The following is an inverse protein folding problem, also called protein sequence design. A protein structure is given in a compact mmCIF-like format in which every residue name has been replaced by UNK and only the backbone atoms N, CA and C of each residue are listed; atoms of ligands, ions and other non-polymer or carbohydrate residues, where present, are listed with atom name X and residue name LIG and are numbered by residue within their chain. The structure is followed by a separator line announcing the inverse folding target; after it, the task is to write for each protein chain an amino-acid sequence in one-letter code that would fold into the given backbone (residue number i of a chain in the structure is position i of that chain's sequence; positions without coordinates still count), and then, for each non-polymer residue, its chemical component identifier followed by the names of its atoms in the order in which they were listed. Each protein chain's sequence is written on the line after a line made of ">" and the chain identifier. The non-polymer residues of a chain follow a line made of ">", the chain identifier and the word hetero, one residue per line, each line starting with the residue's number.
data_IF_425751540995
#
_entry.id   IF_425751540995
#
_cell.length_a   1.000
_cell.length_b   1.000
_cell.length_c   1.000
_cell.angle_alpha   90.00
_cell.angle_beta   90.00
_cell.angle_gamma   90.00
#
_symmetry.space_group_name_H-M   'P 1'
#
loop_
_entity.id
_entity.type
_entity.pdbx_description
1 polymer ?
#
# COMPACT_ATOMS: atom_id res chain seq x y z
N UNK A 1 -25.43 5.58 -76.24
CA UNK A 1 -25.86 6.57 -75.06
C UNK A 1 -25.95 5.59 -74.21
N UNK A 2 -25.07 5.05 -72.95
CA UNK A 2 -25.05 4.77 -72.06
C UNK A 2 -24.19 5.24 -70.81
N UNK A 3 -24.77 5.50 -69.66
CA UNK A 3 -24.06 6.31 -68.75
C UNK A 3 -23.44 5.94 -67.93
N UNK A 4 -22.21 6.69 -67.59
CA UNK A 4 -21.15 6.62 -66.18
C UNK A 4 -22.09 5.88 -65.04
N UNK A 5 -21.06 4.88 -64.36
CA UNK A 5 -21.06 5.26 -62.81
C UNK A 5 -19.55 4.08 -62.26
N UNK A 6 -18.60 4.87 -62.22
CA UNK A 6 -17.91 4.40 -61.64
C UNK A 6 -17.96 4.37 -60.10
N UNK A 7 -18.01 3.52 -59.14
CA UNK A 7 -18.44 3.70 -57.65
C UNK A 7 -16.66 3.18 -57.71
N UNK A 8 -15.22 4.16 -57.19
CA UNK A 8 -14.32 3.92 -56.82
C UNK A 8 -14.78 4.45 -55.19
N UNK A 9 -14.64 2.71 -54.21
CA UNK A 9 -14.59 2.80 -52.74
C UNK A 9 -13.48 2.85 -52.85
N UNK A 10 -12.91 3.95 -51.73
CA UNK A 10 -12.08 4.53 -51.47
C UNK A 10 -11.88 3.79 -49.85
N UNK A 11 -11.10 2.63 -50.00
CA UNK A 11 -10.58 2.13 -49.00
C UNK A 11 -9.53 2.67 -48.08
N UNK A 12 -9.66 3.59 -47.37
CA UNK A 12 -8.84 4.31 -46.62
C UNK A 12 -8.45 3.37 -45.01
N UNK A 13 -7.94 2.50 -45.91
CA UNK A 13 -6.69 1.33 -44.81
C UNK A 13 -5.93 2.28 -43.68
N UNK A 14 -6.64 1.88 -42.27
CA UNK A 14 -5.93 2.81 -41.30
C UNK A 14 -4.66 1.80 -40.93
N UNK A 15 -3.97 1.95 -41.71
CA UNK A 15 -2.42 1.05 -41.67
C UNK A 15 -2.18 1.56 -40.16
N UNK A 16 -2.53 0.49 -39.25
CA UNK A 16 -2.20 0.06 -37.50
C UNK A 16 -0.64 0.25 -37.92
N UNK A 17 0.04 1.39 -37.70
CA UNK A 17 1.11 1.17 -37.71
C UNK A 17 1.60 0.49 -36.24
N UNK A 18 2.62 -0.84 -36.36
CA UNK A 18 3.23 -1.31 -35.83
C UNK A 18 4.01 -0.56 -34.66
N UNK A 19 3.76 -0.47 -33.09
CA UNK A 19 4.58 -0.23 -31.97
C UNK A 19 6.23 -0.09 -32.49
N UNK A 20 6.74 0.72 -32.99
CA UNK A 20 8.34 0.67 -32.94
C UNK A 20 9.03 0.56 -31.46
N UNK A 21 9.39 -0.63 -31.09
CA UNK A 21 10.13 -0.77 -29.93
C UNK A 21 11.19 -0.30 -30.12
N UNK A 22 12.18 0.50 -28.99
CA UNK A 22 13.04 0.53 -28.44
C UNK A 22 13.92 -0.73 -28.50
N UNK A 23 14.83 -0.98 -29.64
CA UNK A 23 16.22 -1.89 -29.29
C UNK A 23 17.00 -1.96 -27.90
N UNK A 24 16.96 -0.79 -27.73
CA UNK A 24 17.78 -0.39 -26.06
C UNK A 24 17.10 -1.12 -25.16
N UNK A 25 15.78 -1.50 -25.04
CA UNK A 25 14.72 -2.12 -24.40
C UNK A 25 15.08 -3.39 -24.04
N UNK A 26 15.08 -4.42 -25.05
CA UNK A 26 14.78 -5.78 -25.47
C UNK A 26 15.59 -6.40 -24.60
N UNK A 27 17.07 -6.20 -24.34
CA UNK A 27 17.20 -7.14 -22.90
C UNK A 27 16.68 -6.51 -21.51
N UNK A 28 16.66 -5.56 -21.15
CA UNK A 28 16.04 -5.43 -20.16
C UNK A 28 14.56 -5.72 -20.09
N UNK A 29 13.80 -5.70 -21.19
CA UNK A 29 12.55 -6.43 -20.81
C UNK A 29 12.24 -8.19 -20.39
N UNK A 30 13.30 -8.57 -21.46
CA UNK A 30 13.11 -10.39 -21.18
C UNK A 30 14.06 -10.33 -19.86
N UNK A 31 14.78 -9.55 -19.74
CA UNK A 31 15.50 -10.15 -17.53
C UNK A 31 14.61 -9.35 -16.75
N UNK A 32 13.55 -8.41 -17.07
CA UNK A 32 12.36 -8.07 -16.25
C UNK A 32 11.50 -9.00 -16.32
N UNK A 33 10.64 -9.99 -17.58
CA UNK A 33 9.91 -10.97 -17.48
C UNK A 33 10.70 -12.13 -16.56
N UNK A 34 11.51 -12.19 -17.03
CA UNK A 34 12.33 -13.39 -16.17
C UNK A 34 12.30 -13.15 -14.71
N UNK A 35 12.88 -12.37 -14.22
CA UNK A 35 12.91 -11.83 -12.80
C UNK A 35 10.95 -11.95 -12.48
N UNK A 36 10.25 -11.25 -12.77
CA UNK A 36 8.67 -11.40 -12.46
C UNK A 36 7.84 -12.38 -12.78
N UNK A 37 8.82 -13.45 -13.81
CA UNK A 37 7.74 -14.70 -13.94
C UNK A 37 7.13 -14.72 -15.39
N UNK A 38 6.93 -13.42 -15.88
CA UNK A 38 5.66 -12.89 -16.34
C UNK A 38 6.23 -13.61 -18.58
N UNK A 39 4.40 -14.45 -18.43
CA UNK A 39 4.48 -15.06 -19.95
C UNK A 39 3.48 -14.73 -20.58
N UNK A 40 3.07 -14.22 -21.50
CA UNK A 40 2.25 -13.53 -22.15
C UNK A 40 2.11 -14.38 -23.49
N UNK A 41 0.20 -14.24 -24.25
CA UNK A 41 0.44 -14.56 -25.38
C UNK A 41 0.87 -13.51 -26.30
N UNK A 42 0.98 -13.79 -27.80
CA UNK A 42 1.88 -12.89 -28.19
C UNK A 42 1.27 -11.77 -29.06
N UNK A 43 0.30 -11.47 -28.31
CA UNK A 43 -1.04 -10.30 -28.65
C UNK A 43 -1.04 -9.50 -27.56
N UNK A 44 -0.62 -10.00 -26.22
CA UNK A 44 -0.79 -9.66 -25.17
C UNK A 44 0.97 -8.68 -24.64
N UNK A 45 1.83 -9.58 -25.02
CA UNK A 45 3.16 -8.90 -24.51
C UNK A 45 3.39 -8.18 -25.39
N UNK A 46 2.84 -7.23 -26.92
CA UNK A 46 3.41 -6.24 -27.20
C UNK A 46 2.54 -5.35 -26.78
N UNK A 47 1.66 -5.58 -26.30
CA UNK A 47 1.00 -3.67 -24.98
C UNK A 47 1.24 -3.99 -24.04
N UNK A 48 1.63 -4.80 -23.67
CA UNK A 48 2.01 -5.31 -22.04
C UNK A 48 3.59 -4.92 -21.72
N UNK A 49 4.50 -4.88 -23.05
CA UNK A 49 6.07 -4.29 -23.48
C UNK A 49 5.80 -3.13 -23.75
N UNK A 50 4.50 -2.65 -24.28
CA UNK A 50 4.40 -0.74 -24.55
C UNK A 50 3.90 -0.06 -23.14
N UNK A 51 3.30 -0.85 -22.08
CA UNK A 51 2.88 -0.12 -20.64
C UNK A 51 4.19 0.11 -20.23
N UNK A 52 5.09 -1.28 -20.22
CA UNK A 52 6.69 -1.30 -19.39
C UNK A 52 7.25 -0.21 -20.17
N UNK A 53 7.74 -0.33 -21.15
CA UNK A 53 8.38 0.98 -21.95
C UNK A 53 7.93 2.32 -21.60
N UNK A 54 6.72 2.83 -21.47
CA UNK A 54 6.24 3.90 -21.06
C UNK A 54 6.68 4.26 -19.59
N UNK A 55 6.59 3.31 -18.79
CA UNK A 55 6.83 3.41 -17.27
C UNK A 55 8.38 3.20 -17.29
N UNK A 56 9.09 2.80 -17.99
CA UNK A 56 10.67 2.97 -17.70
C UNK A 56 10.67 4.44 -18.15
N UNK A 57 10.59 5.38 -19.17
CA UNK A 57 10.71 6.28 -19.88
C UNK A 57 10.54 7.74 -18.44
N UNK A 58 9.26 7.07 -17.97
CA UNK A 58 8.56 8.02 -16.78
C UNK A 58 9.25 8.07 -15.79
N UNK A 59 10.00 6.82 -15.34
CA UNK A 59 11.12 6.83 -14.55
C UNK A 59 12.28 6.97 -14.83
N UNK A 60 12.59 7.21 -15.97
CA UNK A 60 13.95 7.78 -16.61
C UNK A 60 13.97 9.71 -16.16
N UNK A 61 12.87 9.93 -16.53
CA UNK A 61 12.50 11.26 -16.52
C UNK A 61 12.61 11.96 -15.04
N UNK A 62 11.79 11.29 -14.17
CA UNK A 62 11.91 11.35 -12.89
C UNK A 62 13.29 11.72 -12.51
N UNK A 63 14.00 10.67 -12.56
CA UNK A 63 15.11 10.24 -11.97
C UNK A 63 16.36 11.50 -12.33
N UNK A 64 16.21 11.73 -13.49
CA UNK A 64 16.49 12.63 -14.37
C UNK A 64 16.13 14.45 -13.36
N UNK A 65 15.00 14.54 -13.19
CA UNK A 65 15.01 15.51 -12.86
C UNK A 65 14.85 15.53 -10.86
N UNK A 66 14.94 14.90 -10.23
CA UNK A 66 15.74 13.97 -9.31
C UNK A 66 17.04 14.17 -9.07
N UNK A 67 17.85 14.09 -9.92
CA UNK A 67 19.54 14.67 -10.32
C UNK A 67 19.82 16.41 -10.24
N UNK A 68 18.55 16.77 -10.90
CA UNK A 68 18.45 18.10 -10.55
C UNK A 68 17.90 18.86 -9.70
N UNK A 69 17.81 18.45 -8.87
CA UNK A 69 17.01 18.67 -7.15
C UNK A 69 15.67 18.92 -7.14
N UNK A 70 14.68 18.78 -8.19
CA UNK A 70 13.45 18.71 -8.62
C UNK A 70 12.80 17.68 -7.41
N UNK A 71 12.94 17.19 -7.10
CA UNK A 71 12.29 15.61 -6.19
C UNK A 71 12.93 15.28 -5.15
N UNK A 72 12.45 14.96 -4.32
CA UNK A 72 13.05 14.28 -2.64
C UNK A 72 13.19 12.92 -3.09
N UNK A 73 12.97 12.44 -3.79
CA UNK A 73 12.52 11.07 -3.77
C UNK A 73 13.04 10.55 -5.62
N UNK A 74 13.49 9.17 -5.32
CA UNK A 74 13.58 8.52 -6.83
C UNK A 74 12.34 6.86 -7.10
N UNK A 75 12.46 6.89 -8.72
CA UNK A 75 11.51 5.71 -8.53
C UNK A 75 12.57 4.55 -9.25
N UNK A 76 12.31 3.42 -9.49
CA UNK A 76 12.45 2.11 -9.40
C UNK A 76 11.96 1.24 -10.44
N UNK A 77 12.30 0.26 -12.01
CA UNK A 77 11.26 -0.40 -12.25
C UNK A 77 10.98 -1.72 -11.20
N UNK A 78 9.51 -1.92 -10.86
CA UNK A 78 9.36 -3.21 -10.14
C UNK A 78 8.07 -4.15 -10.81
N UNK A 79 7.85 -5.01 -10.19
CA UNK A 79 6.91 -5.90 -10.48
C UNK A 79 5.20 -5.27 -11.04
N UNK A 80 4.89 -4.04 -10.99
CA UNK A 80 4.24 -3.98 -11.72
C UNK A 80 4.10 -2.76 -12.61
N UNK A 81 5.77 -2.79 -13.55
CA UNK A 81 6.60 -2.53 -14.48
C UNK A 81 5.56 -2.47 -15.69
N UNK A 82 4.69 -3.68 -16.12
CA UNK A 82 3.66 -3.92 -16.97
C UNK A 82 2.31 -3.89 -17.00
N UNK A 83 2.18 -2.91 -15.85
CA UNK A 83 0.85 -2.58 -15.35
C UNK A 83 0.37 -1.20 -15.36
N UNK A 84 -1.09 -0.85 -16.09
CA UNK A 84 -1.26 0.59 -16.14
C UNK A 84 -1.64 1.16 -15.22
N UNK A 85 -1.57 2.42 -14.73
CA UNK A 85 -2.17 3.15 -13.48
C UNK A 85 -3.67 2.91 -13.25
N UNK A 86 -3.85 2.69 -13.65
CA UNK A 86 -5.71 2.15 -13.33
C UNK A 86 -5.53 0.38 -12.99
N UNK A 87 -5.44 -0.10 -13.97
CA UNK A 87 -4.91 -1.45 -13.19
C UNK A 87 -4.32 -1.74 -12.09
N UNK A 88 -3.20 -1.06 -11.71
CA UNK A 88 -2.40 -1.06 -10.63
C UNK A 88 -3.68 -0.44 -9.90
N UNK A 89 -4.45 0.24 -9.63
CA UNK A 89 -5.36 0.65 -8.78
C UNK A 89 -6.32 0.26 -8.32
N UNK A 90 -7.35 -0.88 -9.10
CA UNK A 90 -8.08 -1.77 -9.16
C UNK A 90 -7.61 -2.87 -8.54
N UNK A 91 -6.13 -3.67 -8.65
CA UNK A 91 -5.59 -4.69 -8.32
C UNK A 91 -5.25 -4.75 -7.03
N UNK A 92 -4.49 -3.61 -6.82
CA UNK A 92 -3.67 -3.37 -5.05
C UNK A 92 -4.37 -2.64 -4.64
N UNK A 93 -4.92 -1.96 -4.51
CA UNK A 93 -5.68 -0.67 -3.33
C UNK A 93 -6.92 -0.79 -3.07
N UNK A 94 -7.13 -1.36 -2.23
CA UNK A 94 -8.32 -2.33 -1.31
C UNK A 94 -8.87 -1.17 -0.19
N UNK A 95 -8.17 0.30 0.30
CA UNK A 95 -9.30 0.64 1.17
C UNK A 95 -10.14 1.28 0.59
N UNK A 96 -11.45 0.99 1.39
CA UNK A 96 -12.46 1.84 0.92
C UNK A 96 -12.96 2.45 2.43
N UNK A 97 -13.06 3.66 2.19
CA UNK A 97 -13.81 4.74 3.00
C UNK A 97 -14.83 4.36 3.24
N UNK A 98 -15.56 3.91 4.19
CA UNK A 98 -16.74 3.38 4.24
C UNK A 98 -17.59 3.88 6.00
N UNK A 99 -18.97 4.17 6.23
CA UNK A 99 -19.38 4.82 7.28
C UNK A 99 -19.81 3.60 8.46
N UNK A 100 -18.79 3.75 8.88
CA UNK A 100 -18.57 2.63 10.17
C UNK A 100 -18.66 3.10 11.37
N UNK A 101 -18.82 2.48 12.54
CA UNK A 101 -18.96 2.68 14.10
C UNK A 101 -17.53 3.23 14.79
N UNK A 102 -17.66 4.28 14.93
CA UNK A 102 -16.46 4.65 15.23
C UNK A 102 -15.85 4.30 16.37
N UNK A 103 -14.25 3.87 17.33
CA UNK A 103 -13.67 3.02 17.85
C UNK A 103 -14.18 4.67 18.96
N UNK A 104 -13.13 4.22 19.92
CA UNK A 104 -13.21 5.40 20.93
C UNK A 104 -12.03 6.39 20.68
N UNK A 105 -12.26 7.87 20.84
CA UNK A 105 -11.27 8.83 20.60
C UNK A 105 -9.67 8.57 21.43
N UNK A 106 -8.68 8.53 20.34
CA UNK A 106 -7.80 8.53 21.01
C UNK A 106 -7.26 9.72 21.89
N UNK A 107 -7.07 9.68 23.48
CA UNK A 107 -6.72 10.86 24.19
C UNK A 107 -5.31 11.40 24.27
N UNK A 108 -5.07 12.08 23.30
CA UNK A 108 -3.78 12.77 23.56
C UNK A 108 -2.78 12.77 25.51
N UNK A 109 -1.80 12.22 25.51
CA UNK A 109 -1.37 12.40 26.66
C UNK A 109 -0.97 14.15 26.57
N UNK A 110 -1.26 14.47 27.78
CA UNK A 110 -0.55 15.74 28.09
C UNK A 110 0.64 16.21 28.81
N UNK A 111 1.11 17.03 28.28
CA UNK A 111 2.93 17.47 28.84
C UNK A 111 3.64 16.19 28.77
N UNK A 112 3.56 15.66 27.56
CA UNK A 112 4.76 14.23 26.89
C UNK A 112 5.85 14.82 26.08
N UNK A 113 7.50 14.97 26.64
CA UNK A 113 8.14 14.91 26.02
C UNK A 113 8.38 14.22 24.69
N UNK A 114 8.00 13.82 23.38
CA UNK A 114 8.15 12.95 22.90
C UNK A 114 9.48 12.67 22.37
N UNK A 115 9.95 11.84 21.70
CA UNK A 115 11.21 11.50 20.95
C UNK A 115 11.18 12.04 19.02
N UNK A 116 12.35 12.54 18.89
CA UNK A 116 12.73 13.45 17.92
C UNK A 116 12.50 12.01 16.82
N UNK A 117 12.62 11.22 16.96
CA UNK A 117 12.19 9.80 16.41
C UNK A 117 11.70 8.83 17.09
N UNK A 118 11.45 7.53 16.47
CA UNK A 118 10.90 6.10 16.18
C UNK A 118 10.79 5.55 15.35
N UNK A 119 11.34 4.46 15.79
CA UNK A 119 11.24 3.30 14.96
C UNK A 119 10.94 2.00 15.76
N UNK A 120 9.62 1.26 15.48
CA UNK A 120 9.47 0.06 15.87
C UNK A 120 9.85 -0.75 15.55
N UNK A 121 10.99 -1.10 14.54
CA UNK A 121 11.33 -2.39 13.60
C UNK A 121 12.55 -2.49 14.46
N UNK A 122 13.10 -1.68 15.47
CA UNK A 122 14.37 -1.68 16.20
C UNK A 122 13.77 -1.98 17.51
N UNK A 123 12.81 -1.81 18.06
CA UNK A 123 11.99 -2.64 19.16
C UNK A 123 11.73 -4.70 18.74
N UNK A 124 11.26 -4.65 17.77
CA UNK A 124 10.78 -5.99 17.57
C UNK A 124 9.03 -5.73 17.27
N UNK A 125 8.49 -5.19 17.05
CA UNK A 125 7.29 -4.73 16.92
C UNK A 125 6.78 -5.13 15.58
N UNK A 126 7.67 -5.35 14.31
CA UNK A 126 7.01 -4.85 12.98
C UNK A 126 7.70 -6.41 12.46
N UNK A 127 6.98 -7.35 12.07
CA UNK A 127 7.04 -8.81 11.50
C UNK A 127 7.41 -8.39 10.17
N UNK A 128 8.43 -9.04 9.53
CA UNK A 128 8.75 -9.16 7.76
C UNK A 128 7.75 -8.50 6.82
N UNK A 129 8.17 -7.72 5.53
CA UNK A 129 6.74 -7.38 4.69
C UNK A 129 6.49 -8.04 4.14
N UNK A 130 5.42 -8.27 3.96
CA UNK A 130 4.65 -9.36 2.95
C UNK A 130 4.15 -8.53 1.53
N UNK A 131 3.70 -9.40 1.12
CA UNK A 131 2.75 -9.04 -0.35
C UNK A 131 1.33 -9.75 -0.41
N UNK A 132 0.40 -8.85 -0.58
CA UNK A 132 -1.11 -9.17 -1.19
C UNK A 132 -1.33 -9.56 -2.31
N UNK A 133 -0.50 -9.26 -3.42
CA UNK A 133 -0.56 -9.97 -4.48
C UNK A 133 -1.44 -9.16 -5.60
N UNK A 134 -2.23 -9.57 -6.21
CA UNK A 134 -3.48 -8.99 -7.07
C UNK A 134 -5.13 -9.08 -6.30
N UNK A 135 -5.00 -8.21 -4.98
CA UNK A 135 -6.04 -8.70 -4.33
C UNK A 135 -5.91 -7.51 -3.65
N UNK A 136 -6.69 -6.29 -3.46
CA UNK A 136 -7.05 -5.29 -3.04
C UNK A 136 -7.11 -5.67 -1.30
N UNK A 137 -6.59 -6.40 -0.85
CA UNK A 137 -6.49 -6.72 0.73
C UNK A 137 -6.07 -5.84 1.75
N UNK A 138 -4.93 -4.80 0.91
CA UNK A 138 -4.05 -3.91 2.29
C UNK A 138 -4.52 -3.66 3.11
N UNK A 139 -5.95 -3.60 3.54
CA UNK A 139 -6.94 -3.12 4.76
C UNK A 139 -6.42 -4.84 5.84
N UNK A 140 -6.31 -5.45 5.22
CA UNK A 140 -6.16 -6.91 6.15
C UNK A 140 -4.64 -6.84 6.73
N UNK A 141 -3.62 -6.05 5.62
CA UNK A 141 -2.25 -6.36 5.90
C UNK A 141 -1.68 -5.23 7.13
N UNK A 142 -2.81 -3.98 6.44
CA UNK A 142 -2.67 -2.42 8.07
C UNK A 142 -2.86 -3.06 9.22
N UNK A 143 -4.24 -3.47 9.27
CA UNK A 143 -4.96 -4.01 10.18
C UNK A 143 -4.11 -5.51 10.84
N UNK A 144 -3.72 -6.27 10.47
CA UNK A 144 -2.87 -7.54 11.06
C UNK A 144 -1.61 -6.27 11.78
N UNK A 145 -0.73 -5.93 11.00
CA UNK A 145 0.46 -5.23 11.20
C UNK A 145 0.61 -4.39 12.70
N UNK A 146 -0.86 -3.40 12.69
CA UNK A 146 -1.36 -2.90 14.03
C UNK A 146 -1.62 -3.89 15.04
N UNK A 147 -2.19 -5.05 14.75
CA UNK A 147 -2.26 -5.94 16.41
C UNK A 147 -1.58 -7.01 16.37
N UNK A 148 -0.69 -7.13 15.54
CA UNK A 148 1.30 -7.62 15.64
C UNK A 148 1.59 -6.96 16.74
N UNK A 149 2.01 -5.41 16.42
CA UNK A 149 2.32 -4.40 17.09
C UNK A 149 1.98 -4.77 18.67
N UNK A 150 0.55 -4.59 18.67
CA UNK A 150 -0.03 -4.13 20.06
C UNK A 150 0.10 -5.96 21.16
N UNK A 151 0.27 -6.92 20.16
CA UNK A 151 0.22 -8.24 20.52
C UNK A 151 1.46 -8.54 20.97
N UNK A 152 3.04 -8.00 20.60
CA UNK A 152 3.95 -7.66 20.80
C UNK A 152 4.35 -7.37 21.92
N UNK A 153 4.09 -5.83 22.04
CA UNK A 153 4.00 -4.95 23.13
C UNK A 153 3.17 -5.26 24.42
N UNK A 154 2.66 -6.12 24.12
CA UNK A 154 1.90 -7.07 25.60
C UNK A 154 2.34 -8.21 26.11
N UNK A 155 2.87 -8.80 25.18
CA UNK A 155 3.35 -10.57 25.21
C UNK A 155 4.88 -10.67 25.52
N UNK A 156 5.24 -9.88 24.70
CA UNK A 156 7.04 -10.48 23.88
C UNK A 156 7.25 -10.83 23.34
N UNK A 157 6.10 -11.74 22.38
CA UNK A 157 5.62 -12.41 21.52
C UNK A 157 5.81 -12.18 19.99
N UNK A 158 6.11 -11.83 19.13
CA UNK A 158 5.73 -11.05 17.39
C UNK A 158 4.92 -12.70 16.76
N UNK A 159 4.14 -12.44 16.95
CA UNK A 159 3.28 -13.67 16.03
C UNK A 159 2.81 -13.34 14.38
N UNK A 160 3.08 -13.48 13.44
CA UNK A 160 2.87 -12.93 11.86
C UNK A 160 0.58 -13.65 11.99
N UNK A 161 0.34 -12.77 11.93
CA UNK A 161 -1.13 -13.19 12.10
C UNK A 161 -1.76 -13.24 10.52
N UNK A 162 -2.81 -14.06 10.16
CA UNK A 162 -3.29 -14.35 9.19
C UNK A 162 -4.09 -13.28 8.85
N UNK A 163 -3.80 -12.50 7.30
CA UNK A 163 -4.44 -11.57 6.37
C UNK A 163 -5.94 -12.36 6.02
N UNK A 164 -5.80 -13.61 5.42
CA UNK A 164 -6.55 -14.36 4.89
C UNK A 164 -7.91 -14.81 5.60
N UNK A 165 -7.55 -14.76 7.44
CA UNK A 165 -8.51 -14.73 8.21
C UNK A 165 -9.34 -13.75 7.97
N UNK A 166 -9.03 -12.81 8.10
CA UNK A 166 -9.73 -11.52 7.62
C UNK A 166 -10.32 -11.35 6.52
N UNK A 167 -9.70 -12.01 5.23
CA UNK A 167 -10.34 -11.50 4.08
C UNK A 167 -11.40 -12.42 3.99
N UNK A 168 -11.68 -13.46 4.16
CA UNK A 168 -12.49 -14.58 4.73
C UNK A 168 -13.67 -14.22 5.42
N UNK A 169 -13.52 -13.59 6.56
CA UNK A 169 -14.07 -14.30 8.16
C UNK A 169 -15.08 -12.56 8.13
N UNK A 170 -14.56 -11.54 7.61
CA UNK A 170 -14.62 -10.39 8.02
C UNK A 170 -16.34 -9.37 7.13
N UNK A 171 -16.96 -10.28 6.75
CA UNK A 171 -17.49 -9.81 5.32
C UNK A 171 -18.91 -9.28 6.06
N UNK A 172 -19.26 -10.07 7.51
CA UNK A 172 -20.36 -9.45 8.43
C UNK A 172 -20.19 -8.11 9.36
N UNK A 173 -18.90 -7.75 9.45
CA UNK A 173 -18.42 -6.51 9.62
C UNK A 173 -18.58 -5.16 8.84
N UNK A 174 -18.38 -5.37 7.26
CA UNK A 174 -18.61 -5.26 6.31
C UNK A 174 -17.11 -4.60 4.96
N UNK A 175 -16.64 -5.46 5.62
CA UNK A 175 -15.24 -5.38 4.51
C UNK A 175 -15.81 -6.38 3.08
N UNK A 176 -15.44 -6.75 2.25
CA UNK A 176 -15.30 -7.17 1.05
C UNK A 176 -14.43 -8.06 0.25
N UNK A 177 -13.66 -8.41 1.31
CA UNK A 177 -12.20 -9.61 0.99
C UNK A 177 -11.35 -8.91 0.16
N UNK A 178 -11.21 -9.48 -1.23
CA UNK A 178 -9.89 -8.73 -2.35
C UNK A 178 -10.56 -7.18 -2.67
N UNK A 179 -11.90 -7.26 -2.49
CA UNK A 179 -12.88 -6.10 -3.12
C UNK A 179 -12.26 -4.88 -2.28
N UNK A 180 -11.86 -5.22 -1.12
CA UNK A 180 -11.53 -3.74 -0.05
C UNK A 180 -12.72 -3.93 0.97
N UNK A 181 -12.12 -3.08 2.00
CA UNK A 181 -12.26 -3.22 2.91
C UNK A 181 -12.16 -2.11 3.91
N UNK A 182 -11.86 -2.04 4.99
CA UNK A 182 -11.45 -0.94 6.21
C UNK A 182 -11.21 -1.51 7.61
N UNK A 183 -9.70 -1.49 8.00
CA UNK A 183 -8.74 -1.64 9.09
C UNK A 183 -10.06 -1.72 10.49
N UNK A 184 -10.67 -0.76 10.66
CA UNK A 184 -11.53 -1.01 11.72
C UNK A 184 -12.50 -1.70 11.78
N UNK A 185 -13.13 -2.75 10.64
CA UNK A 185 -13.60 -3.31 10.61
C UNK A 185 -13.18 -4.77 10.88
N UNK A 186 -11.78 -4.68 10.30
CA UNK A 186 -10.95 -6.01 10.74
C UNK A 186 -11.00 -6.15 12.67
N UNK A 187 -10.51 -5.05 13.01
CA UNK A 187 -10.53 -4.95 14.48
C UNK A 187 -12.05 -5.32 15.07
N UNK A 188 -12.84 -4.59 14.95
CA UNK A 188 -14.57 -5.38 15.11
C UNK A 188 -14.60 -6.68 14.75
N UNK A 189 -14.35 -7.40 14.00
CA UNK A 189 -14.08 -8.33 13.41
C UNK A 189 -13.67 -9.40 14.36
N UNK A 190 -12.46 -9.19 14.94
CA UNK A 190 -11.37 -9.36 16.11
C UNK A 190 -12.07 -9.65 16.92
N UNK A 191 -12.51 -8.37 17.82
CA UNK A 191 -13.32 -8.28 18.79
C UNK A 191 -14.50 -9.03 18.93
N UNK A 192 -15.43 -9.14 17.49
CA UNK A 192 -16.55 -9.88 17.57
C UNK A 192 -16.43 -11.39 18.08
N UNK A 193 -14.93 -12.05 17.33
CA UNK A 193 -14.65 -13.40 16.70
C UNK A 193 -13.92 -13.88 18.10
N UNK A 194 -13.68 -13.13 18.94
CA UNK A 194 -12.55 -13.43 19.91
C UNK A 194 -11.35 -14.03 19.71
N UNK A 195 -10.68 -13.67 18.62
CA UNK A 195 -9.39 -14.21 18.21
C UNK A 195 -9.36 -13.92 16.66
N UNK A 196 -8.12 -13.94 16.21
CA UNK A 196 -7.35 -14.02 14.86
C UNK A 196 -6.03 -15.26 15.01
N UNK A 197 -6.57 -16.18 14.12
CA UNK A 197 -5.28 -17.26 13.52
C UNK A 197 -4.13 -16.78 13.28
N UNK A 198 -3.16 -17.37 13.48
CA UNK A 198 -1.80 -17.09 13.14
C UNK A 198 -1.84 -17.26 11.20
N UNK A 199 -1.06 -16.80 10.62
CA UNK A 199 -0.19 -16.45 9.35
C UNK A 199 0.21 -18.00 9.32
N UNK A 200 0.52 -18.48 10.19
CA UNK A 200 1.19 -20.28 9.39
C UNK A 200 -0.57 -21.35 9.57
N UNK A 201 -0.92 -20.89 10.48
CA UNK A 201 -2.33 -22.27 10.60
C UNK A 201 -3.38 -21.52 9.40
N UNK A 202 -3.14 -20.44 9.04
CA UNK A 202 -4.13 -19.90 8.38
C UNK A 202 -3.45 -18.36 6.95
N UNK A 203 -2.60 -19.60 5.76
CA UNK A 203 -2.21 -18.88 4.55
C UNK A 203 -2.68 -17.84 4.23
N UNK A 204 -2.01 -17.01 3.52
CA UNK A 204 -2.55 -16.41 2.65
C UNK A 204 -2.67 -16.55 1.16
N UNK A 205 -3.71 -16.70 0.66
CA UNK A 205 -4.20 -16.64 -1.25
C UNK A 205 -4.56 -16.29 -1.64
N UNK A 206 -4.19 -14.72 -1.41
CA UNK A 206 -4.45 -13.54 -2.43
C UNK A 206 -5.85 -13.57 -3.32
N UNK A 207 -6.93 -14.26 -2.43
CA UNK A 207 -7.75 -14.37 -3.23
C UNK A 207 -9.34 -14.61 -2.45
N UNK A 208 -10.55 -14.38 -2.34
CA UNK A 208 -11.63 -14.44 -1.47
C UNK A 208 -11.94 -16.17 -1.20
N UNK A 209 -11.84 -16.66 -0.27
CA UNK A 209 -12.10 -18.22 0.44
C UNK A 209 -13.43 -17.72 0.96
N UNK A 210 -13.60 -19.21 1.72
CA UNK A 210 -14.94 -19.60 3.01
C UNK A 210 -14.09 -19.28 3.44
N UNK A 211 -14.94 -18.75 4.89
CA UNK A 211 -14.38 -18.65 6.37
C UNK A 211 -13.84 -20.03 7.28
N UNK A 212 -12.50 -19.98 7.37
CA UNK A 212 -12.23 -21.28 7.68
C UNK A 212 -11.33 -21.00 9.25
N UNK A 213 -11.85 -19.87 9.72
CA UNK A 213 -11.08 -19.62 11.37
C UNK A 213 -11.53 -20.83 12.22
N UNK A 214 -10.03 -21.06 13.34
CA UNK A 214 -10.03 -22.05 13.99
C UNK A 214 -9.73 -21.91 15.05
N UNK A 215 -11.01 -21.63 16.35
CA UNK A 215 -10.18 -21.13 17.84
C UNK A 215 -9.17 -21.88 18.17
N UNK A 216 -8.32 -23.07 18.09
CA UNK A 216 -7.58 -23.70 18.36
C UNK A 216 -5.78 -23.17 17.64
N UNK A 217 -6.40 -22.13 16.66
CA UNK A 217 -5.22 -21.78 15.84
C UNK A 217 -5.11 -20.31 16.65
N UNK A 218 -5.79 -19.67 17.22
CA UNK A 218 -6.05 -18.42 17.74
C UNK A 218 -4.44 -17.71 18.10
N UNK A 219 -3.87 -16.98 18.05
CA UNK A 219 -2.80 -16.25 18.57
C UNK A 219 -2.73 -15.30 19.12
N UNK A 220 -3.61 -14.06 18.71
CA UNK A 220 -4.26 -12.60 18.87
C UNK A 220 -5.81 -12.57 19.13
N UNK A 221 -6.00 -11.76 20.25
CA UNK A 221 -6.95 -10.92 20.14
C UNK A 221 -6.89 -9.97 20.61
N UNK A 222 -8.61 -8.99 20.74
CA UNK A 222 -8.31 -7.57 20.91
C UNK A 222 -9.64 -7.38 21.38
N UNK A 223 -9.63 -5.98 22.12
CA UNK A 223 -10.30 -5.63 23.47
C UNK A 223 -11.67 -4.25 22.46
N UNK A 224 -11.74 -4.32 21.58
CA UNK A 224 -11.87 -2.79 20.39
C UNK A 224 -10.53 -2.23 19.32
N UNK A 225 -10.76 -0.93 19.14
CA UNK A 225 -10.32 -0.30 18.70
C UNK A 225 -10.48 1.02 19.03
N UNK A 226 -9.27 1.99 19.21
CA UNK A 226 -9.37 3.55 18.93
C UNK A 226 -8.78 4.48 17.63
N UNK A 227 -9.94 5.24 17.58
CA UNK A 227 -9.32 6.38 16.37
C UNK A 227 -8.10 7.41 16.34
N UNK A 228 -7.84 7.75 15.82
CA UNK A 228 -6.94 8.86 16.13
C UNK A 228 -7.57 10.23 15.21
N UNK A 229 -7.29 11.20 16.04
CA UNK A 229 -7.78 12.38 15.38
C UNK A 229 -7.25 13.00 14.11
N UNK A 230 -7.71 13.22 13.30
CA UNK A 230 -6.85 14.09 11.68
C UNK A 230 -6.16 14.68 11.84
N UNK A 231 -5.25 14.61 12.29
CA UNK A 231 -4.07 15.76 12.83
C UNK A 231 -2.55 14.55 12.94
N UNK A 232 -1.63 15.17 12.13
CA UNK A 232 -0.37 14.41 12.22
C UNK A 232 0.18 14.78 13.45
N UNK A 233 0.03 15.81 14.48
CA UNK A 233 0.66 15.71 15.67
C UNK A 233 -0.15 14.62 16.41
N UNK A 234 -1.12 14.17 16.50
CA UNK A 234 -2.14 13.31 17.61
C UNK A 234 -1.27 11.78 16.14
N UNK A 235 -1.34 11.57 15.24
CA UNK A 235 -0.72 10.67 15.21
C UNK A 235 0.50 10.49 15.29
N UNK A 236 1.44 11.49 15.64
CA UNK A 236 2.87 11.40 16.11
C UNK A 236 2.78 11.09 17.58
N UNK A 237 1.80 11.48 18.45
CA UNK A 237 1.54 11.08 20.02
C UNK A 237 1.30 9.39 19.93
N UNK A 238 0.55 9.48 19.02
CA UNK A 238 0.18 7.62 18.83
C UNK A 238 1.29 6.86 18.68
N UNK A 239 1.73 7.22 17.57
CA UNK A 239 2.89 6.68 17.03
C UNK A 239 3.96 5.99 18.35
N UNK A 240 4.19 7.08 19.00
CA UNK A 240 5.39 7.22 19.95
C UNK A 240 5.06 6.23 20.98
N UNK A 241 3.82 6.55 21.68
CA UNK A 241 3.32 6.03 22.71
C UNK A 241 2.79 4.43 23.03
N UNK A 242 1.86 4.39 21.65
CA UNK A 242 1.20 3.16 21.34
C UNK A 242 1.39 1.85 20.76
N UNK A 243 2.49 2.25 19.70
CA UNK A 243 3.11 1.52 18.51
C UNK A 243 3.18 1.56 17.03
N UNK A 244 3.12 0.64 16.35
CA UNK A 244 2.80 0.78 15.01
C UNK A 244 1.31 1.16 14.82
N UNK A 245 0.53 2.10 13.60
CA UNK A 245 -0.33 2.59 13.63
C UNK A 245 -0.92 2.04 12.06
N UNK A 246 -2.00 1.38 12.48
CA UNK A 246 -2.69 1.23 11.13
C UNK A 246 -3.37 2.70 10.53
N UNK A 247 -3.59 2.99 9.03
CA UNK A 247 -3.55 4.63 8.25
C UNK A 247 -3.87 4.14 6.76
N UNK A 248 -4.59 4.96 6.46
CA UNK A 248 -4.70 4.70 4.62
C UNK A 248 -4.27 6.43 4.09
N UNK A 249 -3.41 5.96 2.74
CA UNK A 249 -3.00 7.20 2.25
C UNK A 249 -3.75 7.03 0.46
N UNK A 250 -3.34 8.18 0.02
CA UNK A 250 -3.87 8.30 -1.34
C UNK A 250 -2.40 7.77 -1.90
N UNK A 251 -2.34 6.21 -2.85
CA UNK A 251 -1.74 5.95 -3.56
C UNK A 251 -1.48 5.69 -4.94
N UNK A 252 -2.64 6.52 -5.32
CA UNK A 252 -3.37 6.41 -6.48
C UNK A 252 -2.41 6.80 -7.71
N UNK A 253 -1.12 7.50 -7.82
CA UNK A 253 -0.21 8.01 -8.66
C UNK A 253 0.99 6.92 -9.07
N UNK A 254 1.48 7.24 -9.86
CA UNK A 254 2.44 6.29 -10.80
C UNK A 254 3.40 6.52 -10.01
N UNK A 255 3.85 8.19 -9.73
CA UNK A 255 5.18 8.26 -8.93
C UNK A 255 5.07 7.16 -7.58
N UNK A 256 4.08 6.88 -7.00
CA UNK A 256 3.82 6.00 -6.02
C UNK A 256 4.12 4.17 -6.17
N UNK A 257 3.27 4.26 -7.39
CA UNK A 257 3.36 2.69 -8.00
C UNK A 257 4.77 2.55 -8.08
N UNK A 258 5.86 3.19 -8.43
CA UNK A 258 6.75 3.17 -9.06
C UNK A 258 8.45 3.26 -7.95
N UNK A 259 7.75 4.07 -6.38
CA UNK A 259 8.51 4.59 -5.81
C UNK A 259 9.66 3.69 -5.19
N UNK A 260 11.22 4.12 -4.97
CA UNK A 260 12.23 3.37 -4.88
C UNK A 260 13.08 3.56 -3.43
N UNK A 261 13.22 5.09 -3.35
CA UNK A 261 13.96 5.59 -2.16
C UNK A 261 13.78 7.15 -1.92
N UNK A 262 14.06 7.41 -0.55
CA UNK A 262 13.90 9.24 -0.32
C UNK A 262 12.43 9.33 0.53
N UNK A 263 12.10 10.57 0.27
CA UNK A 263 11.15 11.08 1.36
C UNK A 263 10.26 11.36 0.34
N UNK A 264 9.11 10.38 0.16
CA UNK A 264 7.92 10.62 -0.85
C UNK A 264 7.30 12.19 -0.63
N UNK A 265 7.11 12.85 -1.72
CA UNK A 265 6.13 13.90 -1.63
C UNK A 265 6.04 14.22 -3.01
N UNK A 266 3.98 13.82 -3.05
CA UNK A 266 3.60 14.41 -4.49
C UNK A 266 2.56 15.57 -4.44
N UNK A 267 3.17 16.60 -4.95
CA UNK A 267 2.30 17.34 -5.26
C UNK A 267 0.47 17.16 -5.44
N UNK A 268 0.30 16.52 -5.87
CA UNK A 268 -1.51 15.58 -6.66
C UNK A 268 -1.68 14.90 -5.60
N UNK A 269 -1.00 14.45 -4.60
CA UNK A 269 -1.26 13.96 -3.14
C UNK A 269 -3.11 14.22 -2.81
N UNK A 270 -3.93 13.41 -2.31
CA UNK A 270 -4.92 14.22 -1.93
C UNK A 270 -4.81 13.63 -0.51
N UNK A 271 -5.83 14.45 0.21
CA UNK A 271 -5.84 14.15 1.50
C UNK A 271 -6.87 13.27 2.33
N UNK A 272 -8.06 13.14 0.99
CA UNK A 272 -9.09 12.91 1.53
C UNK A 272 -9.42 11.25 0.69
N UNK A 273 -9.16 11.37 -0.56
CA UNK A 273 -9.14 10.60 -1.89
C UNK A 273 -8.57 9.17 -1.55
N UNK A 274 -8.46 8.75 -0.05
CA UNK A 274 -7.49 7.71 0.27
C UNK A 274 -8.27 6.39 -0.58
N UNK A 275 -7.38 5.16 -1.07
CA UNK A 275 -6.94 4.23 -1.62
C UNK A 275 -6.40 2.67 -1.15
N UNK A 276 -5.75 2.93 -0.37
CA UNK A 276 -4.53 2.17 -0.41
C UNK A 276 -4.25 2.42 1.42
N UNK A 277 -4.05 0.99 2.88
CA UNK A 277 -4.16 0.80 3.51
C UNK A 277 -2.59 0.43 4.28
N UNK A 278 -2.01 1.51 4.89
CA UNK A 278 -0.59 0.86 5.18
C UNK A 278 -0.69 1.17 6.66
N UNK A 279 1.17 0.40 7.09
CA UNK A 279 1.17 0.73 8.39
C UNK A 279 2.33 1.94 8.79
N UNK A 280 2.28 2.88 9.64
CA UNK A 280 3.05 3.62 10.37
C UNK A 280 3.55 3.30 11.32
N UNK A 281 5.43 2.82 11.46
CA UNK A 281 6.21 2.08 12.18
C UNK A 281 7.40 3.02 13.02
N UNK A 282 6.66 4.51 12.32
CA UNK A 282 7.62 5.12 13.07
C UNK A 282 7.64 6.79 12.18
N UNK A 283 8.35 7.27 12.92
CA UNK A 283 8.78 9.08 12.69
C UNK A 283 10.20 9.59 12.23
N UNK A 284 10.95 10.35 11.80
CA UNK A 284 12.34 10.85 11.95
C UNK A 284 12.91 12.19 11.04
N UNK A 285 13.68 12.52 10.95
CA UNK A 285 14.17 13.88 9.72
C UNK A 285 14.89 13.11 9.43
N UNK A 286 15.48 13.85 8.13
CA UNK A 286 16.73 14.02 7.36
C UNK A 286 17.35 15.22 7.77
N UNK A 287 19.26 15.11 8.23
CA UNK A 287 19.89 16.04 8.57
C UNK A 287 20.08 16.78 10.20
N UNK A 288 20.35 17.34 9.88
CA UNK A 288 20.77 18.12 11.70
C UNK A 288 19.47 19.15 12.03
N UNK A 289 18.36 19.56 10.98
CA UNK A 289 17.67 20.04 11.23
C UNK A 289 16.24 19.53 11.27
N UNK A 290 15.58 19.44 12.34
CA UNK A 290 14.73 18.75 12.44
C UNK A 290 13.25 19.20 12.01
N UNK A 291 13.55 20.26 11.51
CA UNK A 291 12.52 21.46 10.74
C UNK A 291 11.97 21.31 9.27
N UNK A 292 13.45 20.57 8.89
CA UNK A 292 13.00 21.32 7.37
C UNK A 292 12.63 19.54 6.53
N UNK A 293 12.96 18.43 7.37
CA UNK A 293 12.75 17.05 5.98
C UNK A 293 12.43 15.83 7.07
N UNK A 294 11.21 16.03 7.29
CA UNK A 294 10.56 14.99 8.94
C UNK A 294 9.63 13.80 7.59
N UNK A 295 10.07 12.52 7.94
CA UNK A 295 9.07 12.17 7.19
C UNK A 295 8.60 10.35 8.32
N UNK A 296 7.42 10.11 8.00
CA UNK A 296 6.94 8.70 8.58
C UNK A 296 7.67 7.92 8.28
N UNK A 297 8.03 6.23 8.68
CA UNK A 297 8.46 5.36 8.48
C UNK A 297 7.01 4.77 8.28
N UNK A 298 7.08 4.25 6.94
CA UNK A 298 5.67 3.27 6.53
C UNK A 298 6.09 1.97 5.99
N UNK A 299 5.32 0.83 6.87
CA UNK A 299 5.32 -0.45 6.24
C UNK A 299 4.38 -0.84 5.10
N UNK A 300 4.70 -1.10 3.56
CA UNK A 300 3.78 -1.12 2.88
C UNK A 300 3.45 -3.13 2.47
N UNK A 301 2.34 -3.53 1.98
CA UNK A 301 2.03 -5.04 1.53
C UNK A 301 2.26 -5.41 0.40
N UNK A 302 3.65 -4.69 -0.31
CA UNK A 302 3.61 -5.13 -1.69
C UNK A 302 5.16 -5.71 -2.47
N UNK A 303 5.34 -6.58 -1.20
CA UNK A 303 6.82 -7.00 -0.96
C UNK A 303 8.06 -6.48 -1.06
N UNK A 304 9.28 -6.93 -0.69
CA UNK A 304 10.46 -6.50 -0.28
C UNK A 304 10.74 -5.56 -1.45
N UNK A 305 10.68 -6.38 -2.63
CA UNK A 305 11.34 -5.70 -3.92
C UNK A 305 10.51 -4.16 -4.30
N UNK A 306 9.40 -4.22 -3.68
CA UNK A 306 9.13 -2.25 -3.39
C UNK A 306 9.42 -1.43 -2.80
N UNK A 307 9.62 -0.24 -2.94
CA UNK A 307 10.36 1.14 -2.24
C UNK A 307 11.84 0.21 -1.57
N UNK A 308 12.13 0.93 0.03
CA UNK A 308 13.14 0.38 0.39
C UNK A 308 13.19 -0.98 1.31
N UNK A 309 12.96 -1.64 0.65
CA UNK A 309 12.56 -3.27 1.19
C UNK A 309 11.19 -3.20 2.05
N UNK A 310 10.26 -2.83 0.82
CA UNK A 310 8.73 -3.24 1.39
C UNK A 310 8.45 -1.34 2.20
N UNK A 311 9.31 -0.59 2.40
CA UNK A 311 9.41 0.41 3.67
C UNK A 311 9.16 1.61 2.57
N UNK A 312 8.61 2.87 3.20
CA UNK A 312 9.02 4.65 2.64
C UNK A 312 8.90 5.22 3.39
N UNK A 313 9.82 6.06 2.75
CA UNK A 313 9.23 7.60 3.80
C UNK A 313 7.96 8.37 3.11
N UNK A 314 7.29 8.32 3.54
CA UNK A 314 6.59 10.00 3.48
C UNK A 314 6.41 11.04 4.29
N UNK A 315 6.41 12.15 3.39
CA UNK A 315 6.46 13.32 4.02
C UNK A 315 5.83 12.98 5.52
N UNK A 316 6.02 14.30 6.10
CA UNK A 316 5.63 14.48 7.34
C UNK A 316 5.78 15.89 8.25
N UNK A 317 4.51 16.52 8.49
CA UNK A 317 4.11 17.65 8.98
C UNK A 317 4.18 18.69 7.28
N UNK A 318 3.31 18.23 6.81
CA UNK A 318 3.10 18.56 5.03
C UNK A 318 1.94 19.05 4.74
N UNK A 319 1.10 19.48 5.80
CA UNK A 319 -0.53 19.16 5.43
C UNK A 319 -1.06 17.92 5.23
N UNK A 320 -1.00 16.97 6.05
CA UNK A 320 -1.90 15.73 5.79
C UNK A 320 -1.35 15.34 4.84
N UNK A 321 -0.47 15.39 4.47
CA UNK A 321 0.10 14.71 2.68
C UNK A 321 -0.05 13.15 2.42
N UNK A 322 -0.47 13.23 1.35
CA UNK A 322 -1.54 11.81 1.13
C UNK A 322 -3.12 11.25 2.20
N UNK A 323 -2.64 11.93 3.24
CA UNK A 323 -4.12 12.26 3.92
C UNK A 323 -3.58 11.03 4.96
N UNK A 324 -1.83 10.75 5.09
CA UNK A 324 -1.63 9.94 5.95
C UNK A 324 -2.25 10.12 7.50
N UNK A 325 -2.69 10.67 8.17
CA UNK A 325 -3.63 10.74 9.51
C UNK A 325 -5.22 10.89 9.21
N UNK A 326 -5.65 10.83 8.11
CA UNK A 326 -7.29 11.31 7.82
C UNK A 326 -7.87 9.73 7.97
N UNK A 327 -7.31 8.35 7.86
CA UNK A 327 -7.93 7.40 8.63
C UNK A 327 -6.95 6.48 9.24
N UNK A 328 -6.69 6.87 10.70
CA UNK A 328 -5.49 6.30 11.71
C UNK A 328 -6.16 5.67 12.94
N UNK A 329 -6.14 4.61 12.97
CA UNK A 329 -6.13 3.70 13.72
C UNK A 329 -5.42 2.68 14.33
N UNK A 330 -6.08 1.96 15.75
CA UNK A 330 -5.09 0.78 16.37
C UNK A 330 -5.97 0.08 17.52
N UNK A 331 -6.13 -1.05 17.19
CA UNK A 331 -6.36 -2.37 17.71
C UNK A 331 -6.23 -2.28 19.37
N UNK A 332 -6.99 -2.15 20.97
CA UNK A 332 -6.62 -2.28 21.93
C UNK A 332 -6.36 -3.68 22.61
N UNK A 333 -5.70 -4.16 23.14
CA UNK A 333 -5.18 -5.40 23.96
C UNK A 333 -5.25 -5.44 25.03
N UNK A 334 -5.97 -6.40 26.42
CA UNK A 334 -6.09 -6.05 27.25
C UNK A 334 -4.99 -7.14 28.06
#
# INVERSE_FOLDING_TARGET
>A
MNLLLLLATLCLGTALATPKFNQTFNAQWHKWKSTYRRLYGTNEEEWRRAVWEKNMKMIELHNGEYSEGKHGFTLGMNAFGDMTNEEFRQLVNGYKHQKHRKGKVFQEPLMLQLPKSVDWREKGCVTPVKNQGQCGSCWAFSATGALEGQMYLKTGVLNSLSEQNLVDCSRAEGNQGCNGGLMDFAFQYVLNNKGLDSEESYPYEAKDGTCKYKPEFSVANDTGYVDIPQLEKALMKAVATVGPIAVAIDASHPSFQFYSSGIYFEPNCSSKDLDHGVLVVGYGFEGTDSNKKKYWIVKNSWGSEWGMGGFFHIAKDKNNHCGVATAASYPTVN
#
